data_IF_665074615935
#
_entry.id   IF_665074615935
#
_cell.length_a   1.000
_cell.length_b   1.000
_cell.length_c   1.000
_cell.angle_alpha   90.00
_cell.angle_beta   90.00
_cell.angle_gamma   90.00
#
_symmetry.space_group_name_H-M   'P 1'
#
loop_
_entity.id
_entity.type
_entity.pdbx_description
1 polymer ?
#
# COMPACT_ATOMS: atom_id res chain seq x y z
N UNK A 1 -10.98 7.34 36.75
CA UNK A 1 -10.80 7.18 35.81
C UNK A 1 -10.99 6.99 34.85
N UNK A 2 -11.09 7.22 35.55
CA UNK A 2 -11.47 6.51 34.31
C UNK A 2 -11.33 6.61 33.40
N UNK A 3 -11.07 6.69 33.31
CA UNK A 3 -11.52 5.89 32.09
C UNK A 3 -10.86 5.83 32.24
N UNK A 4 -10.90 5.50 32.52
CA UNK A 4 -9.71 4.59 32.01
C UNK A 4 -10.39 3.87 32.22
N UNK A 5 -10.72 3.99 32.68
CA UNK A 5 -10.98 3.22 31.96
C UNK A 5 -11.14 2.59 30.86
N UNK A 6 -11.66 2.93 30.51
CA UNK A 6 -12.05 2.31 29.11
C UNK A 6 -11.08 1.44 28.57
N UNK A 7 -10.75 1.97 29.04
CA UNK A 7 -9.92 1.67 28.38
C UNK A 7 -9.21 0.50 28.92
N UNK A 8 -9.54 -0.30 28.87
CA UNK A 8 -9.27 -1.24 28.88
C UNK A 8 -9.24 -2.35 28.38
N UNK A 9 -8.26 -2.36 28.05
CA UNK A 9 -8.22 -3.71 27.66
C UNK A 9 -7.70 -4.31 26.15
N UNK A 10 -8.11 -4.95 25.84
CA UNK A 10 -7.06 -5.52 24.35
C UNK A 10 -7.40 -5.20 22.92
N UNK A 11 -8.43 -4.31 23.19
CA UNK A 11 -9.18 -3.64 22.37
C UNK A 11 -8.74 -1.92 21.97
N UNK A 12 -7.89 -1.71 23.10
CA UNK A 12 -7.70 -0.27 23.45
C UNK A 12 -5.80 -0.60 22.67
N UNK A 13 -5.25 -1.96 22.97
CA UNK A 13 -3.94 -2.16 22.18
C UNK A 13 -3.81 -2.06 21.22
N UNK A 14 -5.09 -2.42 20.84
CA UNK A 14 -5.26 -2.95 18.91
C UNK A 14 -5.86 -1.42 18.30
N UNK A 15 -5.76 -0.25 18.98
CA UNK A 15 -6.54 0.88 18.49
C UNK A 15 -5.12 1.87 18.26
N UNK A 16 -4.37 1.20 18.97
CA UNK A 16 -3.16 2.32 19.11
C UNK A 16 -1.94 1.37 18.34
N UNK A 17 -2.47 0.33 17.36
CA UNK A 17 -1.23 -0.55 16.77
C UNK A 17 -1.51 0.92 15.08
N UNK A 18 -0.05 0.91 14.83
CA UNK A 18 -0.31 1.80 13.70
C UNK A 18 0.47 1.33 12.42
N UNK A 19 0.13 1.58 11.81
CA UNK A 19 -0.02 1.16 10.27
C UNK A 19 1.17 1.80 9.42
N UNK A 20 1.55 0.78 8.62
CA UNK A 20 2.59 1.47 7.68
C UNK A 20 2.78 1.56 6.25
N UNK A 21 2.66 2.52 5.69
CA UNK A 21 2.53 2.56 4.61
C UNK A 21 3.85 2.71 3.52
N UNK A 22 3.91 2.51 2.30
CA UNK A 22 4.92 2.48 1.18
C UNK A 22 4.30 3.43 0.08
N UNK A 23 4.53 4.49 -0.42
CA UNK A 23 4.12 5.04 -1.68
C UNK A 23 5.21 4.86 -2.69
N UNK A 24 5.18 4.22 -3.79
CA UNK A 24 6.20 4.24 -5.25
C UNK A 24 5.45 4.48 -6.05
N UNK A 25 5.97 5.90 -6.31
CA UNK A 25 5.57 6.91 -7.57
C UNK A 25 6.79 7.95 -8.00
N UNK A 26 6.72 7.90 -9.34
CA UNK A 26 7.70 9.15 -9.68
C UNK A 26 7.37 10.52 -10.17
N UNK A 27 6.25 10.63 -9.13
CA UNK A 27 5.63 11.55 -9.84
C UNK A 27 5.60 12.67 -7.80
N UNK A 28 6.77 13.10 -8.11
CA UNK A 28 7.50 13.59 -6.36
C UNK A 28 5.82 14.44 -5.44
N UNK A 29 4.90 15.06 -6.60
CA UNK A 29 4.11 15.81 -6.15
C UNK A 29 3.19 15.18 -5.11
N UNK A 30 2.59 14.32 -6.66
CA UNK A 30 1.13 13.38 -5.83
C UNK A 30 1.85 12.67 -4.84
N UNK A 31 2.86 12.03 -4.43
CA UNK A 31 3.40 11.64 -3.27
C UNK A 31 3.54 11.67 -2.22
N UNK A 32 3.99 13.37 -2.49
CA UNK A 32 4.14 14.14 -1.12
C UNK A 32 2.52 14.54 -0.32
N UNK A 33 1.76 14.65 -1.55
CA UNK A 33 0.44 14.91 -0.84
C UNK A 33 -0.23 13.66 -0.51
N UNK A 34 -0.35 11.96 -0.97
CA UNK A 34 -0.49 11.07 -0.52
C UNK A 34 0.00 11.14 0.41
N UNK A 35 1.15 10.85 0.94
CA UNK A 35 1.90 10.91 2.32
C UNK A 35 1.43 12.03 3.45
N UNK A 36 1.46 12.95 2.93
CA UNK A 36 0.60 13.98 4.06
C UNK A 36 -0.85 13.53 4.46
N UNK A 37 -1.41 13.44 3.41
CA UNK A 37 -2.80 12.66 3.40
C UNK A 37 -3.12 11.38 4.57
N UNK A 38 -2.45 10.61 4.52
CA UNK A 38 -2.21 9.17 5.03
C UNK A 38 -1.21 9.46 6.95
N UNK A 39 -0.14 10.20 6.40
CA UNK A 39 0.24 10.50 7.67
C UNK A 39 -0.86 11.28 8.80
N UNK A 40 -1.97 12.05 8.13
CA UNK A 40 -3.05 12.82 8.78
C UNK A 40 -4.03 11.85 9.43
N UNK A 41 -3.90 10.49 8.73
CA UNK A 41 -4.60 9.43 8.97
C UNK A 41 -4.15 8.61 10.50
N UNK A 42 -3.21 8.92 10.96
CA UNK A 42 -2.11 7.93 11.30
C UNK A 42 -1.12 6.84 11.11
N UNK A 43 -1.06 7.27 10.12
CA UNK A 43 0.02 6.11 9.23
C UNK A 43 1.39 6.54 9.31
N UNK A 44 1.95 5.77 9.09
CA UNK A 44 3.45 6.23 9.06
C UNK A 44 4.14 5.61 7.33
N UNK A 45 4.47 6.58 6.97
CA UNK A 45 4.58 6.67 5.63
C UNK A 45 5.87 6.91 5.21
N UNK A 46 6.45 5.62 4.07
CA UNK A 46 7.71 6.04 3.20
C UNK A 46 7.34 6.18 2.11
N UNK A 47 8.10 7.19 0.72
CA UNK A 47 8.10 7.27 0.02
C UNK A 47 8.99 7.62 -0.86
N UNK A 48 9.43 6.48 -2.49
CA UNK A 48 10.01 6.21 -2.62
C UNK A 48 9.58 6.46 -4.33
N UNK A 49 10.81 7.10 -4.92
CA UNK A 49 10.17 7.31 -6.69
C UNK A 49 10.59 5.83 -7.78
N UNK A 50 11.20 4.73 -7.77
CA UNK A 50 11.00 3.85 -8.29
C UNK A 50 10.96 3.11 -7.54
N UNK A 51 10.90 1.29 -8.72
CA UNK A 51 10.99 0.15 -7.95
C UNK A 51 11.99 -0.77 -7.31
N UNK A 52 13.49 0.09 -7.56
CA UNK A 52 14.77 -0.60 -7.10
C UNK A 52 14.47 0.21 -5.49
N UNK A 53 14.25 1.68 -5.45
CA UNK A 53 14.47 1.93 -4.21
C UNK A 53 13.54 1.26 -3.74
N UNK A 54 12.12 0.81 -4.15
CA UNK A 54 10.84 -0.09 -3.64
C UNK A 54 11.41 -0.93 -2.64
N UNK A 55 12.02 -1.56 -3.85
CA UNK A 55 12.39 -2.95 -3.49
C UNK A 55 13.55 -2.64 -1.95
N UNK A 56 14.70 -2.43 -2.08
CA UNK A 56 15.37 -1.94 -1.01
C UNK A 56 14.65 -1.58 0.28
N UNK A 57 13.66 -0.92 0.20
CA UNK A 57 12.93 -0.93 1.23
C UNK A 57 12.12 -2.03 1.81
N UNK A 58 11.32 -2.53 0.89
CA UNK A 58 10.92 -3.86 1.15
C UNK A 58 11.34 -5.08 1.80
N UNK A 59 12.98 -4.97 1.38
CA UNK A 59 13.90 -5.96 2.07
C UNK A 59 14.27 -5.67 3.56
N UNK A 60 14.05 -4.17 3.83
CA UNK A 60 14.47 -3.98 5.18
C UNK A 60 13.31 -4.36 6.46
N UNK A 61 11.56 -4.02 5.52
CA UNK A 61 10.91 -3.87 6.35
C UNK A 61 9.74 -4.27 6.00
N UNK A 62 8.41 -4.97 6.60
CA UNK A 62 7.60 -5.66 6.22
C UNK A 62 6.47 -4.06 6.32
N UNK A 63 5.70 -3.91 5.47
CA UNK A 63 4.73 -2.74 4.87
C UNK A 63 3.55 -3.27 5.20
N UNK A 64 2.50 -2.70 5.70
CA UNK A 64 1.14 -3.27 5.99
C UNK A 64 0.57 -2.60 4.84
N UNK A 65 0.62 -1.96 4.05
CA UNK A 65 0.02 -1.24 2.53
C UNK A 65 1.37 -1.05 1.11
N UNK A 66 1.30 -1.16 -0.02
CA UNK A 66 2.04 -0.78 -0.87
C UNK A 66 1.12 0.05 -1.86
N UNK A 67 1.43 1.09 -1.94
CA UNK A 67 1.06 1.85 -2.64
C UNK A 67 1.74 2.40 -3.82
N UNK A 68 1.55 1.19 -5.40
CA UNK A 68 2.44 1.84 -6.35
C UNK A 68 1.98 1.57 -7.30
N UNK A 69 2.61 2.97 -8.10
CA UNK A 69 2.35 3.23 -9.70
C UNK A 69 2.85 2.18 -10.68
N UNK A 70 2.12 1.65 -11.44
CA UNK A 70 2.84 0.49 -12.33
C UNK A 70 3.87 1.14 -13.30
N UNK A 71 3.58 2.48 -13.74
CA UNK A 71 4.73 2.95 -15.06
C UNK A 71 5.36 3.76 -14.15
N UNK A 72 6.82 3.42 -13.98
CA UNK A 72 7.48 4.22 -13.67
C UNK A 72 8.87 4.09 -14.56
N UNK A 73 10.17 5.07 -14.23
CA UNK A 73 11.45 4.69 -14.64
C UNK A 73 12.12 3.79 -13.88
N UNK A 74 13.16 2.77 -14.60
CA UNK A 74 13.66 2.14 -13.61
C UNK A 74 12.96 0.96 -13.10
N UNK A 75 12.74 0.26 -12.96
CA UNK A 75 11.84 -1.14 -12.14
C UNK A 75 10.48 -0.37 -12.11
N UNK A 76 9.93 -0.56 -13.20
CA UNK A 76 8.19 -0.50 -13.57
C UNK A 76 7.55 -1.21 -11.89
N UNK A 77 6.52 -1.11 -11.80
CA UNK A 77 5.90 -1.64 -10.88
C UNK A 77 5.03 -2.83 -10.61
N UNK A 78 5.12 -3.80 -11.78
CA UNK A 78 5.02 -5.14 -11.98
C UNK A 78 6.08 -5.82 -11.98
N UNK A 79 7.19 -4.99 -12.27
CA UNK A 79 8.32 -5.71 -12.01
C UNK A 79 8.85 -6.04 -10.48
N UNK A 80 8.33 -4.47 -10.16
CA UNK A 80 8.22 -4.77 -8.48
C UNK A 80 7.56 -5.50 -7.69
N UNK A 81 6.65 -5.58 -8.31
CA UNK A 81 5.45 -6.93 -7.19
C UNK A 81 6.00 -8.37 -7.96
N UNK A 82 6.67 -8.53 -8.64
CA UNK A 82 7.01 -9.69 -9.00
C UNK A 82 8.01 -10.06 -8.58
N UNK A 83 9.17 -8.95 -7.96
CA UNK A 83 10.31 -9.72 -7.31
C UNK A 83 9.64 -9.77 -6.03
N UNK A 84 8.89 -8.55 -5.14
CA UNK A 84 8.43 -9.29 -3.96
C UNK A 84 7.45 -10.12 -3.57
N UNK A 85 6.79 -10.74 -4.27
CA UNK A 85 6.40 -11.92 -4.51
C UNK A 85 7.20 -13.04 -4.62
N UNK A 86 8.18 -12.89 -5.26
CA UNK A 86 9.13 -14.26 -5.41
C UNK A 86 9.92 -14.18 -4.08
N UNK A 87 10.41 -13.06 -3.02
CA UNK A 87 11.21 -12.74 -2.17
C UNK A 87 10.63 -12.75 -1.21
N UNK A 88 9.54 -12.17 -0.47
CA UNK A 88 8.62 -12.01 0.11
C UNK A 88 6.98 -12.00 -0.19
N UNK A 89 6.76 -13.48 -0.10
CA UNK A 89 5.35 -13.69 -0.95
C UNK A 89 4.54 -13.13 0.03
N UNK A 90 4.29 -12.93 0.90
CA UNK A 90 3.13 -12.60 2.03
C UNK A 90 2.54 -11.06 1.46
N UNK A 91 3.52 -10.57 1.06
CA UNK A 91 3.28 -8.99 1.27
C UNK A 91 2.19 -8.47 -0.65
N UNK A 92 2.09 -9.89 -1.13
CA UNK A 92 1.71 -9.45 -2.53
C UNK A 92 0.38 -9.16 -2.41
N UNK A 93 -0.27 -9.95 -1.75
CA UNK A 93 -1.31 -9.52 -1.09
C UNK A 93 -1.76 -7.59 -0.81
N UNK A 94 -0.72 -7.14 -0.20
CA UNK A 94 -0.80 -5.88 0.16
C UNK A 94 -0.33 -4.58 -0.65
N UNK A 95 -0.49 -4.84 -1.96
CA UNK A 95 -0.28 -4.05 -3.20
C UNK A 95 -1.29 -3.35 -3.40
N UNK A 96 -1.78 -1.73 -3.35
CA UNK A 96 -2.84 -1.29 -4.06
C UNK A 96 -2.23 -0.24 -5.01
N UNK A 97 -2.35 -0.73 -6.44
CA UNK A 97 -2.27 -0.17 -7.31
C UNK A 97 -2.53 1.29 -8.31
N UNK A 98 -2.00 2.10 -8.77
CA UNK A 98 -2.74 3.22 -8.71
C UNK A 98 -1.88 3.29 -10.30
N UNK A 99 -2.80 4.06 -11.07
CA UNK A 99 -2.35 4.24 -12.89
C UNK A 99 -2.57 5.22 -13.27
N UNK A 100 -2.28 6.24 -14.15
CA UNK A 100 -2.95 6.96 -15.35
C UNK A 100 -3.70 6.74 -16.56
N UNK A 101 -2.81 5.35 -16.68
CA UNK A 101 -2.92 4.25 -17.91
C UNK A 101 -3.83 3.42 -17.98
N UNK A 102 -5.26 3.70 -18.00
CA UNK A 102 -6.33 2.63 -17.83
C UNK A 102 -6.75 2.25 -19.27
N UNK A 103 -6.07 2.59 -20.15
CA UNK A 103 -6.12 1.88 -21.48
C UNK A 103 -5.14 1.36 -22.00
N UNK A 104 -4.03 0.93 -21.16
CA UNK A 104 -3.40 0.32 -21.77
C UNK A 104 -3.02 -1.30 -21.63
N UNK A 105 -3.20 -1.67 -22.86
CA UNK A 105 -3.56 -3.57 -22.53
C UNK A 105 -2.39 -4.32 -21.43
N UNK A 106 -0.94 -3.71 -21.17
CA UNK A 106 0.11 -4.41 -20.13
C UNK A 106 -0.15 -4.24 -19.26
N UNK A 107 -0.78 -2.90 -18.71
CA UNK A 107 -1.26 -2.80 -17.61
C UNK A 107 -2.83 -3.55 -17.21
N UNK A 108 -3.61 -3.44 -17.83
CA UNK A 108 -4.95 -4.06 -17.71
C UNK A 108 -4.45 -5.81 -17.78
N UNK A 109 -4.01 -6.07 -18.17
CA UNK A 109 -3.39 -7.39 -18.55
C UNK A 109 -2.76 -7.94 -17.06
N UNK A 110 -1.63 -7.13 -16.60
CA UNK A 110 -0.83 -7.46 -15.38
C UNK A 110 -2.02 -7.34 -14.34
N UNK A 111 -2.82 -6.48 -14.13
CA UNK A 111 -3.37 -6.51 -12.95
C UNK A 111 -5.04 -7.57 -13.00
N UNK A 112 -5.32 -8.27 -13.95
CA UNK A 112 -6.29 -8.93 -14.36
C UNK A 112 -5.63 -10.73 -13.65
N UNK A 113 -4.32 -10.59 -14.38
CA UNK A 113 -3.83 -11.84 -13.95
C UNK A 113 -3.09 -11.81 -12.32
N UNK A 114 -2.96 -10.95 -11.74
CA UNK A 114 -2.77 -10.88 -9.88
C UNK A 114 -4.07 -10.52 -9.18
N UNK A 115 -5.35 -10.22 -9.68
CA UNK A 115 -6.62 -10.29 -8.94
C UNK A 115 -6.13 -8.87 -8.13
N UNK A 116 -5.38 -7.89 -8.86
CA UNK A 116 -4.75 -6.73 -8.12
C UNK A 116 -6.20 -5.53 -7.85
N UNK A 117 -5.63 -5.32 -6.31
CA UNK A 117 -7.03 -3.96 -5.88
C UNK A 117 -5.95 -2.54 -6.73
N UNK A 118 -6.68 -1.89 -7.75
CA UNK A 118 -6.52 -0.83 -8.15
C UNK A 118 -6.85 0.31 -8.66
N UNK A 119 -6.28 1.87 -8.45
CA UNK A 119 -7.14 3.03 -8.73
C UNK A 119 -6.53 3.98 -9.98
N UNK A 120 -7.81 4.20 -10.66
CA UNK A 120 -7.12 5.32 -11.46
C UNK A 120 -6.89 6.88 -10.72
N UNK A 121 -5.46 7.29 -11.48
CA UNK A 121 -5.70 8.64 -11.53
C UNK A 121 -6.54 9.43 -11.75
N UNK A 122 -6.83 10.66 -11.96
CA UNK A 122 -6.59 11.51 -10.30
C UNK A 122 -7.20 10.49 -9.33
N UNK A 123 -6.62 10.56 -7.89
CA UNK A 123 -6.47 9.57 -7.17
C UNK A 123 -7.26 10.96 -5.84
N UNK A 124 -8.56 10.06 -5.58
CA UNK A 124 -9.48 11.02 -4.45
C UNK A 124 -8.77 10.47 -3.32
N UNK A 125 -9.23 11.30 -2.25
CA UNK A 125 -9.23 11.15 -0.84
C UNK A 125 -9.64 9.90 -0.39
N UNK A 126 -11.11 10.02 -0.60
CA UNK A 126 -12.22 9.16 -0.14
C UNK A 126 -12.29 7.77 -0.55
N UNK A 127 -11.66 7.97 -2.08
CA UNK A 127 -11.01 6.54 -2.67
C UNK A 127 -10.29 5.90 -1.97
N UNK A 128 -8.96 6.35 -1.75
CA UNK A 128 -7.70 5.80 -1.40
C UNK A 128 -7.89 5.33 -0.16
N UNK A 129 -8.44 6.32 0.95
CA UNK A 129 -8.77 5.48 2.20
C UNK A 129 -9.25 4.15 2.23
N UNK A 130 -10.38 3.96 1.23
CA UNK A 130 -11.24 2.56 1.22
C UNK A 130 -10.73 2.36 0.76
N UNK A 131 -9.64 2.03 -0.52
CA UNK A 131 -9.16 1.42 -0.52
C UNK A 131 -7.51 0.72 0.15
N UNK A 132 -7.07 1.36 0.80
CA UNK A 132 -6.12 0.95 2.07
C UNK A 132 -6.76 0.15 3.04
N UNK A 133 -8.08 0.63 3.04
CA UNK A 133 -8.90 -0.28 3.97
C UNK A 133 -9.22 -1.57 3.43
N UNK A 134 -9.35 -1.59 2.35
CA UNK A 134 -9.69 -3.26 1.67
C UNK A 134 -8.01 -4.08 1.59
N UNK A 135 -7.11 -3.44 1.40
CA UNK A 135 -6.02 -3.70 1.51
C UNK A 135 -5.37 -4.57 2.80
N UNK A 136 -5.70 -3.34 4.01
CA UNK A 136 -5.75 -3.57 5.33
C UNK A 136 -6.92 -5.25 5.68
N UNK A 137 -7.68 -5.20 5.37
CA UNK A 137 -8.71 -6.13 5.59
C UNK A 137 -8.25 -8.04 5.03
N UNK A 138 -7.75 -7.70 3.52
CA UNK A 138 -6.90 -8.80 2.81
C UNK A 138 -6.11 -9.63 4.01
N UNK A 139 -5.35 -8.38 4.62
CA UNK A 139 -3.81 -8.96 4.92
C UNK A 139 -4.52 -9.55 6.27
N UNK A 140 -5.57 -9.26 6.75
CA UNK A 140 -6.28 -9.83 8.35
C UNK A 140 -7.08 -10.79 7.91
N UNK A 141 -7.56 -11.25 6.38
CA UNK A 141 -8.36 -12.49 6.34
C UNK A 141 -7.02 -13.65 6.49
N UNK A 142 -5.79 -12.77 5.41
CA UNK A 142 -4.79 -13.86 5.28
C UNK A 142 -4.44 -14.66 6.20
N UNK A 143 -3.55 -13.88 7.53
CA UNK A 143 -3.69 -13.99 8.58
C UNK A 143 -4.91 -14.85 9.29
N UNK A 144 -6.10 -14.49 9.33
CA UNK A 144 -6.90 -15.65 10.00
C UNK A 144 -7.26 -16.91 9.17
N UNK A 145 -6.94 -17.56 7.92
CA UNK A 145 -6.64 -18.49 7.30
C UNK A 145 -5.77 -19.31 7.53
N UNK A 146 -4.62 -18.62 8.09
CA UNK A 146 -3.64 -19.61 8.77
C UNK A 146 -3.56 -20.37 10.15
#
# INVERSE_FOLDING_TARGET
MSAQTKMDGPSVGAELEIKSVLVVDDDTELAETLKELLEGCNFVVTVVGNGVEALREVMALDFDVIVCDLLMPKMPGDMFYLAVKKTKPHLARRFLFITGHADNPKVDGFLKSIDGLMMYKPVRTEDLLGMINRVLARGQQDVAQE
#
